data_IF_923354665700
#
_entry.id   IF_923354665700
#
_cell.length_a   1.000
_cell.length_b   1.000
_cell.length_c   1.000
_cell.angle_alpha   90.00
_cell.angle_beta   90.00
_cell.angle_gamma   90.00
#
_symmetry.space_group_name_H-M   'P 1'
#
loop_
_entity.id
_entity.type
_entity.pdbx_description
1 polymer ?
#
# COMPACT_ATOMS: atom_id res chain seq x y z
N UNK A 1 3.67 -32.40 -10.17
CA UNK A 1 3.42 -30.78 -10.06
C UNK A 1 3.70 -29.78 -8.68
N UNK A 2 5.01 -29.50 -8.27
CA UNK A 2 4.88 -29.34 -6.80
C UNK A 2 4.38 -27.61 -7.08
N UNK A 3 3.01 -27.60 -6.75
CA UNK A 3 2.47 -25.82 -6.14
C UNK A 3 3.12 -25.56 -5.17
N UNK A 4 3.95 -25.02 -5.18
CA UNK A 4 4.76 -23.82 -4.40
C UNK A 4 3.96 -23.25 -3.10
N UNK A 5 3.63 -23.18 -2.16
CA UNK A 5 3.23 -22.08 -1.34
C UNK A 5 4.08 -21.07 -0.91
N UNK A 6 3.13 -20.07 -2.62
CA UNK A 6 3.65 -18.59 -2.10
C UNK A 6 2.79 -17.97 -0.78
N UNK A 7 3.38 -16.99 -0.35
CA UNK A 7 3.51 -16.05 0.33
C UNK A 7 2.20 -14.77 -0.49
N UNK A 8 1.27 -14.19 0.66
CA UNK A 8 0.80 -12.78 -0.57
C UNK A 8 0.85 -11.70 0.98
N UNK A 9 1.69 -11.11 0.94
CA UNK A 9 1.27 -9.60 1.72
C UNK A 9 -0.09 -9.00 1.98
N UNK A 10 -0.63 -8.65 2.83
CA UNK A 10 -2.04 -7.95 2.77
C UNK A 10 -1.97 -7.38 3.83
N UNK A 11 -2.32 -5.56 3.33
CA UNK A 11 -2.75 -4.57 4.35
C UNK A 11 -4.15 -5.12 4.60
N UNK A 12 -4.04 -4.75 6.32
CA UNK A 12 -5.57 -5.36 6.94
C UNK A 12 -5.39 -4.16 7.72
N UNK A 13 -7.17 -4.10 7.60
CA UNK A 13 -7.67 -2.71 8.75
C UNK A 13 -8.76 -4.10 9.76
N UNK A 14 -8.06 -3.69 11.39
CA UNK A 14 -8.92 -4.50 12.80
C UNK A 14 -9.42 -3.49 13.33
N UNK A 15 -10.57 -3.68 13.90
CA UNK A 15 -11.44 -2.45 14.50
C UNK A 15 -11.38 -3.40 15.92
N UNK A 16 -10.55 -2.77 16.69
CA UNK A 16 -10.38 -2.86 17.93
C UNK A 16 -11.42 -2.55 19.27
N UNK A 17 -13.05 -2.81 18.87
CA UNK A 17 -14.15 -3.12 19.89
C UNK A 17 -14.31 -4.27 19.50
N UNK A 18 -14.74 -4.34 18.39
CA UNK A 18 -15.57 -5.39 17.54
C UNK A 18 -14.67 -7.31 17.42
N UNK A 19 -13.23 -6.47 17.33
CA UNK A 19 -12.58 -7.75 16.45
C UNK A 19 -12.22 -8.16 15.07
N UNK A 20 -13.61 -7.18 13.95
CA UNK A 20 -13.56 -7.03 12.64
C UNK A 20 -12.43 -7.27 12.05
N UNK A 21 -11.79 -7.52 11.06
CA UNK A 21 -11.26 -7.67 10.14
C UNK A 21 -11.15 -7.50 8.52
N UNK A 22 -11.17 -6.34 8.24
CA UNK A 22 -10.98 -5.98 6.83
C UNK A 22 -10.00 -6.05 5.98
N UNK A 23 -10.07 -6.50 4.84
CA UNK A 23 -8.58 -6.36 4.16
C UNK A 23 -8.56 -5.30 3.36
N UNK A 24 -7.59 -4.97 3.22
CA UNK A 24 -7.53 -3.26 2.22
C UNK A 24 -6.81 -3.54 0.99
N UNK A 25 -5.95 -4.52 1.33
CA UNK A 25 -5.14 -4.03 0.17
C UNK A 25 -4.28 -5.50 0.24
N UNK A 26 -4.01 -5.99 -1.47
CA UNK A 26 -3.31 -7.31 -1.63
C UNK A 26 -1.52 -6.29 -2.03
N UNK A 27 -0.59 -6.63 -1.20
CA UNK A 27 0.39 -6.00 -1.53
C UNK A 27 1.34 -7.18 -2.53
N UNK A 28 2.30 -6.18 -3.54
CA UNK A 28 2.95 -7.03 -4.39
C UNK A 28 3.96 -7.40 -3.34
N UNK A 29 4.97 -8.57 -4.09
CA UNK A 29 5.95 -9.79 -3.35
C UNK A 29 6.98 -8.67 -3.25
N UNK A 30 7.23 -7.73 -2.74
CA UNK A 30 8.17 -6.79 -2.10
C UNK A 30 9.16 -6.70 -0.94
N UNK A 31 10.43 -6.63 -0.75
CA UNK A 31 11.02 -6.33 0.58
C UNK A 31 10.62 -4.73 1.02
N UNK A 32 10.46 -4.42 2.07
CA UNK A 32 10.53 -3.55 2.80
C UNK A 32 9.69 -1.94 2.24
N UNK A 33 8.52 -2.56 1.72
CA UNK A 33 7.25 -1.43 1.42
C UNK A 33 6.93 -0.17 3.06
N UNK A 34 7.46 1.06 2.66
CA UNK A 34 7.51 1.84 3.62
C UNK A 34 6.06 3.01 3.43
N UNK A 35 5.67 2.43 4.43
CA UNK A 35 4.25 3.03 4.77
C UNK A 35 4.42 4.55 5.65
N UNK A 36 3.32 5.25 5.36
CA UNK A 36 3.15 6.52 6.34
C UNK A 36 1.56 7.08 6.43
N UNK A 37 0.84 6.48 6.96
CA UNK A 37 -0.72 6.54 7.80
C UNK A 37 -0.09 8.55 8.14
N UNK A 38 -1.41 9.05 7.79
CA UNK A 38 -1.94 10.64 7.59
C UNK A 38 -2.28 10.76 9.42
N UNK A 39 -2.06 11.78 9.73
CA UNK A 39 -2.34 12.19 10.79
C UNK A 39 -3.60 12.21 11.48
N UNK A 40 -4.47 12.22 10.84
CA UNK A 40 -6.21 11.91 10.91
C UNK A 40 -6.50 10.76 10.96
N UNK A 41 -5.50 9.90 10.50
CA UNK A 41 -5.50 8.44 10.20
C UNK A 41 -6.42 8.00 9.29
N UNK A 42 -6.85 8.73 8.21
CA UNK A 42 -7.53 8.38 6.99
C UNK A 42 -6.90 8.01 5.54
N UNK A 43 -5.75 8.31 5.61
CA UNK A 43 -4.79 8.02 4.26
C UNK A 43 -3.52 7.27 4.36
N UNK A 44 -3.14 6.52 3.24
CA UNK A 44 -1.75 5.77 3.64
C UNK A 44 -1.01 6.65 2.51
N UNK A 45 0.01 7.17 2.70
CA UNK A 45 1.29 6.88 1.58
C UNK A 45 1.71 5.42 1.74
N UNK A 46 1.77 4.68 0.23
CA UNK A 46 2.74 3.79 -0.14
C UNK A 46 4.10 3.97 -1.04
N UNK A 47 5.40 3.24 -0.71
CA UNK A 47 6.37 3.09 -1.41
C UNK A 47 5.84 1.90 -2.34
N UNK A 48 5.53 1.82 -3.44
CA UNK A 48 5.67 0.78 -4.00
C UNK A 48 6.54 0.64 -4.89
N UNK A 49 7.51 -0.50 -5.67
CA UNK A 49 7.76 -0.27 -6.69
C UNK A 49 6.62 -0.63 -8.08
N UNK A 50 6.83 0.25 -9.27
CA UNK A 50 6.45 0.65 -10.31
C UNK A 50 6.37 -0.53 -11.32
N UNK A 51 5.05 -1.36 -11.09
CA UNK A 51 4.44 -2.63 -12.21
C UNK A 51 5.06 -2.12 -13.74
N UNK A 52 6.69 -2.30 -13.35
CA UNK A 52 7.11 -2.73 -15.30
C UNK A 52 6.97 -4.20 -15.72
N UNK A 53 6.36 -4.13 -16.80
CA UNK A 53 5.83 -5.79 -16.85
C UNK A 53 7.00 -5.88 -18.23
N UNK A 54 8.02 -4.72 -18.29
CA UNK A 54 9.08 -4.82 -18.97
C UNK A 54 10.30 -5.90 -18.26
N UNK A 55 10.48 -6.87 -18.46
CA UNK A 55 11.68 -7.86 -18.00
C UNK A 55 12.58 -7.03 -16.96
N UNK A 56 13.21 -8.37 -15.98
CA UNK A 56 13.82 -7.77 -14.81
C UNK A 56 14.79 -7.44 -15.50
N UNK A 57 15.81 -6.81 -15.24
CA UNK A 57 16.92 -6.00 -16.02
C UNK A 57 17.68 -5.97 -14.08
N UNK A 58 18.45 -6.46 -13.95
CA UNK A 58 18.80 -6.80 -12.55
C UNK A 58 20.30 -5.98 -12.43
N UNK A 59 20.51 -4.72 -13.71
CA UNK A 59 21.21 -3.72 -13.33
C UNK A 59 20.47 -2.68 -12.90
N UNK A 60 19.22 -2.59 -13.11
CA UNK A 60 17.79 -0.99 -12.93
C UNK A 60 17.39 -0.82 -11.40
N UNK A 61 18.27 -0.50 -10.33
CA UNK A 61 17.59 0.00 -9.12
C UNK A 61 16.61 0.48 -9.57
N UNK A 62 15.00 -0.09 -9.74
CA UNK A 62 13.96 0.85 -9.71
C UNK A 62 13.78 1.68 -8.72
N UNK A 63 13.42 2.65 -8.66
CA UNK A 63 12.94 3.77 -7.48
C UNK A 63 11.83 3.82 -6.99
N UNK A 64 11.31 3.20 -6.07
CA UNK A 64 10.04 3.04 -5.15
C UNK A 64 9.32 4.53 -6.07
N UNK A 65 7.66 3.85 -6.49
CA UNK A 65 7.00 5.13 -6.81
C UNK A 65 6.10 5.16 -5.66
N UNK A 66 5.68 6.78 -5.75
CA UNK A 66 4.42 6.89 -3.95
C UNK A 66 3.23 6.86 -5.00
N UNK A 67 2.55 5.99 -4.20
CA UNK A 67 1.21 5.57 -4.09
C UNK A 67 0.27 6.40 -2.71
N UNK A 68 -0.89 6.52 -2.97
CA UNK A 68 -1.93 7.24 -2.16
C UNK A 68 -3.17 6.47 -1.96
N UNK A 69 -3.56 6.09 -0.66
CA UNK A 69 -4.24 5.04 -0.22
C UNK A 69 -5.46 5.82 0.48
N UNK A 70 -6.59 6.42 0.02
CA UNK A 70 -7.96 6.56 1.04
C UNK A 70 -8.35 5.39 1.29
N UNK A 71 -7.88 5.64 3.21
CA UNK A 71 -8.48 4.24 3.88
C UNK A 71 -10.44 4.53 3.62
N UNK A 72 -11.12 6.06 3.31
CA UNK A 72 -11.80 6.09 3.72
C UNK A 72 -12.18 7.60 2.73
N UNK A 73 -13.39 7.63 2.01
CA UNK A 73 -14.16 8.33 0.65
C UNK A 73 -15.03 9.52 1.10
N UNK A 74 -15.59 9.47 2.72
CA UNK A 74 -16.13 10.68 2.77
C UNK A 74 -16.32 10.78 3.92
N UNK A 75 -16.17 11.58 4.33
CA UNK A 75 -16.67 12.36 5.67
C UNK A 75 -17.53 12.04 6.73
N UNK A 76 -17.08 11.57 8.10
CA UNK A 76 -18.12 10.97 8.99
C UNK A 76 -17.84 9.17 8.58
N UNK A 77 -17.58 9.31 7.48
CA UNK A 77 -17.33 7.34 7.06
C UNK A 77 -16.91 6.70 8.45
N UNK A 78 -16.99 6.09 9.61
CA UNK A 78 -16.79 5.24 10.67
C UNK A 78 -16.00 4.14 10.23
N UNK A 79 -15.76 3.66 9.14
CA UNK A 79 -15.24 2.23 8.41
C UNK A 79 -14.24 2.27 7.41
N UNK A 80 -13.25 1.66 7.55
CA UNK A 80 -12.46 2.02 5.97
C UNK A 80 -13.22 1.31 4.69
N UNK A 81 -12.86 1.62 3.29
CA UNK A 81 -13.04 1.16 2.25
C UNK A 81 -11.97 0.50 1.73
N UNK A 82 -12.45 -0.51 0.79
CA UNK A 82 -11.68 -1.40 0.05
C UNK A 82 -11.57 -0.73 -1.00
N UNK A 83 -10.59 0.47 -1.60
CA UNK A 83 -10.10 1.16 -2.24
C UNK A 83 -8.70 0.93 -3.22
N UNK A 84 -8.81 1.08 -4.53
CA UNK A 84 -7.03 1.53 -4.95
C UNK A 84 -6.79 2.21 -4.92
N UNK A 85 -5.15 2.03 -5.13
CA UNK A 85 -4.57 3.10 -4.57
C UNK A 85 -4.41 3.95 -5.64
N UNK A 86 -3.98 5.10 -5.66
CA UNK A 86 -3.63 5.89 -6.63
C UNK A 86 -2.48 6.40 -6.81
N UNK A 87 -1.48 6.26 -8.23
CA UNK A 87 -0.09 6.11 -8.32
C UNK A 87 0.16 8.00 -8.23
N UNK A 88 0.68 8.69 -7.75
CA UNK A 88 1.77 10.23 -7.57
C UNK A 88 2.71 10.02 -8.89
N UNK A 89 2.84 11.22 -9.53
CA UNK A 89 3.63 11.35 -10.68
C UNK A 89 5.17 11.72 -10.07
N UNK A 90 5.80 10.79 -8.90
CA UNK A 90 7.08 11.03 -8.08
C UNK A 90 7.61 9.83 -7.95
N UNK A 91 8.58 9.95 -8.12
CA UNK A 91 9.70 8.26 -7.88
C UNK A 91 11.16 8.71 -7.09
N UNK A 92 11.35 7.82 -6.08
CA UNK A 92 12.92 8.11 -5.79
C UNK A 92 12.68 8.79 -4.52
N UNK A 93 11.46 9.31 -3.89
CA UNK A 93 10.89 10.19 -2.73
C UNK A 93 10.45 8.99 -1.65
N UNK A 94 10.95 9.00 -0.47
CA UNK A 94 10.30 8.82 0.64
C UNK A 94 9.12 9.56 1.83
N UNK A 95 7.98 9.75 0.83
CA UNK A 95 7.26 10.72 1.38
C UNK A 95 6.80 10.29 3.09
N UNK A 96 6.47 11.56 3.34
CA UNK A 96 6.09 11.57 4.86
C UNK A 96 4.90 13.03 5.23
N UNK A 97 3.50 12.54 5.63
CA UNK A 97 2.86 13.70 5.69
C UNK A 97 3.37 14.92 6.68
N UNK A 98 3.15 15.93 6.55
CA UNK A 98 3.39 16.79 7.65
C UNK A 98 2.47 16.82 8.90
N UNK A 99 3.22 17.40 10.11
CA UNK A 99 2.31 17.09 11.30
C UNK A 99 1.32 18.22 11.09
#
# INVERSE_FOLDING_TARGET
LNEGYAEQPLLLAIDLQDQTILKLLKLPQQPRIHMNLAPNGRSLLLDLEGSNEALPNPNSASSPSLWYLPLFQEEGQTQPAVVEPERFPFNGIQATWLP
#
